data_IF_131040298794
#
_entry.id   IF_131040298794
#
_cell.length_a   1.000
_cell.length_b   1.000
_cell.length_c   1.000
_cell.angle_alpha   90.00
_cell.angle_beta   90.00
_cell.angle_gamma   90.00
#
_symmetry.space_group_name_H-M   'P 1'
#
loop_
_entity.id
_entity.type
_entity.pdbx_description
1 polymer ?
#
# COMPACT_ATOMS: atom_id res chain seq x y z
N UNK A 1 19.33 -10.15 -18.83
CA UNK A 1 18.85 -9.84 -17.50
C UNK A 1 17.58 -9.45 -16.82
N UNK A 2 16.50 -9.83 -17.54
CA UNK A 2 14.86 -9.21 -17.76
C UNK A 2 14.38 -9.13 -16.33
N UNK A 3 14.37 -7.76 -16.32
CA UNK A 3 13.66 -7.29 -14.73
C UNK A 3 12.19 -7.55 -15.01
N UNK A 4 11.72 -8.23 -14.38
CA UNK A 4 10.01 -9.37 -14.43
C UNK A 4 9.55 -7.78 -14.02
N UNK A 5 8.17 -7.49 -15.07
CA UNK A 5 7.80 -6.32 -14.94
C UNK A 5 7.44 -6.03 -13.23
N UNK A 6 7.52 -4.92 -13.21
CA UNK A 6 6.96 -4.56 -11.16
C UNK A 6 5.21 -5.12 -11.39
N UNK A 7 5.25 -5.82 -10.36
CA UNK A 7 4.02 -6.45 -10.07
C UNK A 7 3.53 -5.64 -8.57
N UNK A 8 2.71 -5.26 -8.31
CA UNK A 8 2.02 -5.07 -7.26
C UNK A 8 2.37 -5.93 -6.14
N UNK A 9 2.38 -7.66 -5.76
CA UNK A 9 2.41 -8.15 -5.25
C UNK A 9 4.00 -8.17 -4.68
N UNK A 10 5.01 -7.89 -5.58
CA UNK A 10 6.33 -7.76 -5.29
C UNK A 10 6.95 -6.65 -4.68
N UNK A 11 6.11 -5.45 -5.14
CA UNK A 11 6.39 -4.22 -3.73
C UNK A 11 5.52 -4.55 -2.37
N UNK A 12 4.61 -4.76 -2.62
CA UNK A 12 4.15 -5.53 -1.15
C UNK A 12 5.26 -5.96 -0.68
N UNK A 13 5.60 -6.98 -1.14
CA UNK A 13 6.37 -8.35 -0.15
C UNK A 13 7.85 -7.42 0.00
N UNK A 14 8.22 -6.47 -0.54
CA UNK A 14 9.54 -5.97 -0.43
C UNK A 14 9.20 -5.06 1.03
N UNK A 15 8.28 -4.67 0.88
CA UNK A 15 8.18 -3.69 2.42
C UNK A 15 7.70 -4.39 3.25
N UNK A 16 7.08 -5.71 3.54
CA UNK A 16 6.37 -6.28 5.09
C UNK A 16 8.03 -7.33 4.89
N UNK A 17 8.78 -7.35 4.12
CA UNK A 17 9.98 -8.13 4.40
C UNK A 17 11.41 -7.19 3.99
N UNK A 18 10.99 -6.03 4.72
CA UNK A 18 12.20 -4.81 4.37
C UNK A 18 12.91 -4.41 5.69
N UNK A 19 14.21 -4.86 5.76
CA UNK A 19 14.44 -5.16 7.76
C UNK A 19 14.68 -3.73 7.82
N UNK A 20 14.28 -3.02 7.73
CA UNK A 20 14.70 -1.40 7.85
C UNK A 20 13.72 -0.36 8.47
N UNK A 21 13.62 0.27 9.15
CA UNK A 21 12.26 1.24 9.20
C UNK A 21 11.49 1.52 8.11
N UNK A 22 10.93 2.25 8.12
CA UNK A 22 9.96 2.87 6.50
C UNK A 22 9.57 4.19 7.01
N UNK A 23 9.81 5.51 6.80
CA UNK A 23 9.38 6.77 7.28
C UNK A 23 8.70 7.23 5.64
N UNK A 24 7.09 7.16 6.30
CA UNK A 24 6.24 7.90 4.70
C UNK A 24 5.94 9.21 5.23
N UNK A 25 6.35 10.17 4.50
CA UNK A 25 5.93 11.54 3.83
C UNK A 25 4.52 11.75 3.52
N UNK A 26 3.25 12.25 3.76
CA UNK A 26 2.57 12.29 2.89
C UNK A 26 1.80 13.98 2.55
N UNK A 27 1.86 14.46 1.76
CA UNK A 27 1.70 15.89 1.58
C UNK A 27 0.94 15.81 0.17
N UNK A 28 -0.19 15.81 1.03
CA UNK A 28 -1.89 16.23 0.34
C UNK A 28 -2.76 15.02 -0.06
N UNK A 29 -3.54 15.12 -0.66
CA UNK A 29 -4.16 13.57 -0.91
C UNK A 29 -3.76 12.32 -1.21
N UNK A 30 -3.94 10.78 -0.51
CA UNK A 30 -3.65 9.84 -1.00
C UNK A 30 -4.86 9.07 -0.90
N UNK A 31 -4.86 8.26 -2.39
CA UNK A 31 -6.15 7.14 -2.39
C UNK A 31 -5.86 5.87 -2.95
N UNK A 32 -6.99 5.27 -2.44
CA UNK A 32 -6.62 3.38 -2.81
C UNK A 32 -5.58 2.91 -2.22
N UNK A 33 -4.70 2.09 -2.99
CA UNK A 33 -3.48 1.39 -2.81
C UNK A 33 -2.56 2.13 -1.96
N UNK A 34 -2.42 3.66 -2.11
CA UNK A 34 -1.28 4.52 -1.52
C UNK A 34 -1.94 4.62 -0.40
N UNK A 35 -2.84 4.26 -0.18
CA UNK A 35 -3.56 4.44 1.63
C UNK A 35 -3.01 3.24 2.44
N UNK A 36 -3.62 1.98 1.35
CA UNK A 36 -3.36 0.61 2.49
C UNK A 36 -1.83 0.25 2.33
N UNK A 37 -0.97 1.12 1.47
CA UNK A 37 0.59 0.70 1.98
C UNK A 37 1.11 1.46 2.61
N UNK A 38 0.33 2.24 3.16
CA UNK A 38 0.81 2.91 4.64
C UNK A 38 0.83 2.16 5.91
N UNK A 39 -0.50 1.30 5.50
CA UNK A 39 0.03 0.26 7.05
C UNK A 39 0.79 -0.87 7.06
N UNK A 40 1.46 -0.90 5.77
CA UNK A 40 3.06 -1.31 6.24
C UNK A 40 4.13 -0.64 5.94
N UNK A 41 4.00 0.35 6.55
CA UNK A 41 4.92 1.37 7.06
C UNK A 41 5.21 1.61 8.71
N UNK A 42 6.41 2.02 9.57
CA UNK A 42 6.80 1.93 10.54
C UNK A 42 5.95 3.32 11.11
N UNK A 43 6.40 4.40 10.11
CA UNK A 43 5.98 5.70 10.75
C UNK A 43 5.51 6.25 9.50
N UNK A 44 4.42 7.36 9.82
CA UNK A 44 4.06 8.40 8.45
C UNK A 44 3.34 9.43 8.77
N UNK A 45 4.68 10.45 8.18
CA UNK A 45 3.99 11.92 8.93
C UNK A 45 3.16 12.32 7.59
N UNK A 46 2.06 12.99 8.35
CA UNK A 46 1.19 13.46 7.59
C UNK A 46 1.32 15.30 7.53
N UNK A 47 1.48 15.72 6.66
CA UNK A 47 1.23 17.28 6.25
C UNK A 47 -0.23 17.91 6.79
N UNK A 48 -0.81 19.32 7.25
CA UNK A 48 -1.59 19.26 7.80
C UNK A 48 -2.57 19.24 6.37
N UNK A 49 -2.59 19.40 5.21
CA UNK A 49 -3.28 19.07 4.20
C UNK A 49 -3.95 18.00 3.74
N UNK A 50 -3.02 16.82 4.53
CA UNK A 50 -3.28 15.47 3.99
C UNK A 50 -4.45 14.96 4.08
N UNK A 51 -5.49 14.35 3.46
CA UNK A 51 -6.08 13.50 2.83
C UNK A 51 -5.87 11.97 2.46
N UNK A 52 -6.55 11.07 3.15
CA UNK A 52 -6.32 9.73 3.34
C UNK A 52 -7.70 9.00 3.05
N UNK A 53 -8.07 8.63 1.51
CA UNK A 53 -9.68 7.63 1.36
C UNK A 53 -9.22 6.75 0.48
N UNK A 54 -9.69 5.47 0.96
CA UNK A 54 -9.86 3.91 0.19
C UNK A 54 -11.80 3.88 -0.57
N UNK A 55 -11.73 4.33 -1.43
CA UNK A 55 -12.86 3.99 -2.20
C UNK A 55 -13.26 2.81 -2.65
N UNK A 56 -12.98 2.18 -2.41
CA UNK A 56 -12.88 0.25 -2.78
C UNK A 56 -14.23 -0.12 -2.57
N UNK A 57 -14.67 0.19 -1.36
CA UNK A 57 -16.56 -0.18 -0.69
C UNK A 57 -16.99 0.72 -1.92
N UNK A 58 -17.27 1.73 -2.60
CA UNK A 58 -18.11 2.33 -3.44
C UNK A 58 -17.46 2.00 -5.02
N UNK A 59 -16.66 1.21 -4.85
CA UNK A 59 -16.12 0.35 -6.43
C UNK A 59 -16.71 -0.91 -6.78
N UNK A 60 -17.35 -1.32 -4.89
CA UNK A 60 -17.22 -3.07 -4.86
C UNK A 60 -16.18 -3.83 -4.65
N UNK A 61 -14.66 -3.14 -4.54
CA UNK A 61 -13.89 -4.05 -4.14
C UNK A 61 -13.44 -4.05 -2.85
N UNK A 62 -12.86 -4.70 -2.19
CA UNK A 62 -12.19 -5.05 -0.77
C UNK A 62 -10.47 -4.58 -1.05
N UNK A 63 -10.58 -3.74 -0.05
CA UNK A 63 -9.48 -2.53 0.25
C UNK A 63 -8.29 -3.68 0.90
N UNK A 64 -7.96 -4.98 -0.33
CA UNK A 64 -7.06 -6.06 0.12
C UNK A 64 -5.81 -5.25 -0.90
N UNK A 65 -4.68 -4.21 -0.60
CA UNK A 65 -3.40 -4.07 -0.75
C UNK A 65 -2.85 -5.23 -0.64
N UNK A 66 -2.84 -6.54 -0.93
CA UNK A 66 -2.42 -7.62 -1.10
C UNK A 66 -2.31 -8.32 0.25
N UNK A 67 -3.26 -8.19 1.16
CA UNK A 67 -2.93 -8.72 2.40
C UNK A 67 -3.27 -10.74 2.58
N UNK A 68 -3.53 -11.26 1.00
CA UNK A 68 -3.66 -12.39 0.94
C UNK A 68 -2.43 -12.85 0.04
N UNK A 69 -2.54 -14.34 0.20
CA UNK A 69 -1.67 -14.98 -0.38
C UNK A 69 -2.31 -15.68 -1.48
N UNK A 70 -1.61 -15.51 -2.65
CA UNK A 70 -2.15 -15.89 -3.84
C UNK A 70 -2.83 -16.88 -4.28
N UNK A 71 -2.88 -17.64 -3.35
CA UNK A 71 -4.08 -18.73 -2.59
C UNK A 71 -5.09 -18.90 -1.80
N UNK A 72 -5.37 -17.59 -1.39
CA UNK A 72 -6.48 -17.33 -0.64
C UNK A 72 -7.94 -16.92 -1.70
N UNK A 73 -8.57 -18.06 -1.87
CA UNK A 73 -9.76 -18.25 -2.61
C UNK A 73 -10.63 -16.77 -2.29
N UNK A 74 -11.00 -15.86 -3.09
CA UNK A 74 -12.33 -15.09 -2.61
C UNK A 74 -13.66 -15.99 -3.74
#
# INVERSE_FOLDING_TARGET
MGSKPLDIETVLNTLIDFAKPIIVGVNGPAYGISVTMLALCDIVYASSRATFKTPFMRLGLCAEGNLLPSNALI
#
